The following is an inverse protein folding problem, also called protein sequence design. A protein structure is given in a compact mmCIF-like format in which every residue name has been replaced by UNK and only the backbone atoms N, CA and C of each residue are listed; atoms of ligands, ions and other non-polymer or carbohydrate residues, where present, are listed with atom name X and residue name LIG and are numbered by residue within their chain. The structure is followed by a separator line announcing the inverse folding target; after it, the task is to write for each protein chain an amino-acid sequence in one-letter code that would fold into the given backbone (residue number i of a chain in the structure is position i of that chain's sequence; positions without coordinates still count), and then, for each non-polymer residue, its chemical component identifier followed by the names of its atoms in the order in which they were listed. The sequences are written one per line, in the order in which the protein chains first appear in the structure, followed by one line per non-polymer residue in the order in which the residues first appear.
data_IF_503614106535
#
_entry.id   IF_503614106535
#
_cell.length_a   1.000
_cell.length_b   1.000
_cell.length_c   1.000
_cell.angle_alpha   90.00
_cell.angle_beta   90.00
_cell.angle_gamma   90.00
#
_symmetry.space_group_name_H-M   'P 1'
#
loop_
_entity.id
_entity.type
_entity.pdbx_description
1 polymer ?
#
# COMPACT_ATOMS: atom_id res chain seq x y z
N UNK A 1 15.52 7.21 13.09
CA UNK A 1 13.58 7.40 13.52
C UNK A 1 13.13 8.36 12.13
N UNK A 2 11.91 7.66 12.18
CA UNK A 2 11.03 8.26 10.58
C UNK A 2 10.54 9.55 11.74
N UNK A 3 11.30 10.54 11.75
CA UNK A 3 10.85 11.97 12.37
C UNK A 3 9.71 12.17 13.53
N UNK A 4 9.79 13.15 13.89
CA UNK A 4 8.37 13.11 14.83
C UNK A 4 7.86 12.33 16.17
N UNK A 5 8.94 11.31 16.24
CA UNK A 5 8.37 10.23 17.28
C UNK A 5 7.79 9.69 16.67
N UNK A 6 7.66 9.19 15.03
CA UNK A 6 6.71 8.28 14.94
C UNK A 6 7.42 6.67 14.17
N UNK A 7 6.74 5.84 14.90
CA UNK A 7 6.73 4.29 14.60
C UNK A 7 6.70 4.35 13.51
N UNK A 8 7.50 3.00 12.93
CA UNK A 8 7.47 2.82 11.11
C UNK A 8 6.15 3.06 10.49
N UNK A 9 4.96 1.99 11.20
CA UNK A 9 3.60 1.72 11.05
C UNK A 9 3.05 3.59 11.00
N UNK A 10 2.99 4.17 11.93
CA UNK A 10 2.48 5.57 11.71
C UNK A 10 3.43 6.59 11.02
N UNK A 11 4.39 6.34 10.36
CA UNK A 11 4.75 7.18 9.24
C UNK A 11 4.04 6.51 8.15
N UNK A 12 4.46 4.96 7.85
CA UNK A 12 3.45 4.54 6.32
C UNK A 12 2.34 5.16 6.95
N UNK A 13 1.71 4.59 7.89
CA UNK A 13 0.29 5.62 7.29
C UNK A 13 -0.24 6.55 7.00
N UNK A 14 0.66 7.37 7.41
CA UNK A 14 0.38 8.98 7.46
C UNK A 14 0.57 9.05 5.86
N UNK A 15 2.10 8.81 5.36
CA UNK A 15 2.68 9.17 3.66
C UNK A 15 1.86 8.17 2.97
N UNK A 16 1.47 7.18 2.84
CA UNK A 16 0.84 6.23 1.99
C UNK A 16 0.12 7.29 1.01
N UNK A 17 -0.86 7.59 1.60
CA UNK A 17 -2.28 7.89 0.44
C UNK A 17 -1.65 8.84 -0.91
N UNK A 18 -0.17 9.82 -0.13
CA UNK A 18 0.18 10.63 -1.02
C UNK A 18 1.74 11.12 -0.98
N UNK A 19 2.58 9.78 -0.48
CA UNK A 19 3.71 10.11 -0.87
C UNK A 19 4.33 8.93 -1.14
N UNK A 20 3.68 8.16 -1.67
CA UNK A 20 4.27 6.64 -1.78
C UNK A 20 5.13 5.86 -2.77
N UNK A 21 5.16 7.23 -3.86
CA UNK A 21 6.80 7.11 -4.67
C UNK A 21 7.77 7.21 -3.99
N UNK A 22 7.78 7.90 -3.24
CA UNK A 22 9.33 8.33 -2.46
C UNK A 22 9.70 7.20 -1.25
N UNK A 23 9.00 6.31 -1.37
CA UNK A 23 9.17 5.30 0.00
C UNK A 23 9.46 3.85 -0.79
N UNK A 24 8.67 3.90 -2.27
CA UNK A 24 8.64 2.46 -2.73
C UNK A 24 9.73 2.34 -2.88
N UNK A 25 10.46 1.11 -3.74
CA UNK A 25 11.50 0.74 -4.40
C UNK A 25 11.23 1.33 -6.12
N UNK A 26 12.26 1.44 -6.45
CA UNK A 26 12.31 2.29 -7.84
C UNK A 26 12.08 1.76 -8.73
N UNK A 27 12.22 0.32 -8.63
CA UNK A 27 12.49 -1.03 -9.49
C UNK A 27 10.96 -1.24 -9.48
N UNK A 28 9.94 -1.11 -8.87
CA UNK A 28 8.39 -1.26 -8.90
C UNK A 28 7.90 -0.31 -10.01
N UNK A 29 8.72 1.10 -9.75
CA UNK A 29 8.21 2.08 -10.89
C UNK A 29 8.73 1.70 -12.23
N UNK A 30 10.13 1.82 -12.59
CA UNK A 30 10.51 1.35 -13.54
C UNK A 30 9.51 0.29 -14.68
N UNK A 31 9.48 -0.89 -13.97
CA UNK A 31 8.77 -1.91 -14.56
C UNK A 31 7.25 -1.62 -15.72
N UNK A 32 6.82 0.12 -15.09
CA UNK A 32 5.64 0.22 -16.07
C UNK A 32 5.65 1.36 -16.39
N UNK A 33 6.63 1.92 -17.46
CA UNK A 33 6.81 3.60 -17.19
C UNK A 33 6.52 4.03 -18.27
N UNK A 34 5.09 2.96 -19.43
CA UNK A 34 4.75 3.28 -20.55
C UNK A 34 3.27 3.62 -19.95
N UNK A 35 2.98 4.92 -20.38
CA UNK A 35 1.46 5.34 -20.54
C UNK A 35 0.83 5.52 -19.43
N UNK A 36 -0.82 5.12 -19.93
CA UNK A 36 -1.92 5.01 -18.59
C UNK A 36 -1.55 4.12 -17.30
N UNK A 37 -0.58 3.18 -17.57
CA UNK A 37 -0.50 2.14 -16.69
C UNK A 37 0.09 3.09 -15.72
N UNK A 38 1.09 4.00 -15.79
CA UNK A 38 1.95 4.72 -14.72
C UNK A 38 0.35 5.07 -13.17
N UNK A 39 -0.84 5.69 -13.82
CA UNK A 39 -1.57 5.94 -12.80
C UNK A 39 -2.21 4.63 -11.97
N UNK A 40 -2.51 3.54 -12.90
CA UNK A 40 -3.06 2.50 -12.23
C UNK A 40 -1.98 1.56 -11.14
N UNK A 41 -0.66 2.13 -11.22
CA UNK A 41 0.35 1.62 -10.35
C UNK A 41 0.69 1.91 -9.14
N UNK A 42 0.42 3.39 -9.45
CA UNK A 42 0.38 4.15 -8.00
C UNK A 42 -0.83 3.99 -7.01
N UNK A 43 -2.32 3.52 -7.65
CA UNK A 43 -3.40 3.25 -7.18
C UNK A 43 -2.98 1.82 -6.51
N UNK A 44 -2.28 1.00 -7.50
CA UNK A 44 -2.55 -0.53 -6.64
C UNK A 44 -1.35 -0.10 -5.62
N UNK A 45 -0.21 0.09 -5.71
CA UNK A 45 1.10 0.15 -4.72
C UNK A 45 -0.12 1.24 -3.50
N UNK A 46 -0.57 2.20 -3.65
CA UNK A 46 -1.17 3.12 -2.20
C UNK A 46 -2.55 1.79 -1.73
N UNK A 47 -2.98 1.20 -2.60
CA UNK A 47 -3.90 0.08 -1.89
C UNK A 47 -3.39 -1.18 -1.68
N UNK A 48 -2.29 -1.84 -2.05
CA UNK A 48 -1.55 -3.12 -1.39
C UNK A 48 -1.06 -2.38 -0.09
N UNK A 49 -0.30 -1.18 -0.26
CA UNK A 49 1.00 -0.60 1.05
C UNK A 49 -0.47 -0.42 2.10
N UNK A 50 -1.59 -0.31 2.04
CA UNK A 50 -2.96 0.34 2.99
C UNK A 50 -3.29 -1.03 3.79
N UNK A 51 -3.40 -2.26 2.96
CA UNK A 51 -3.27 -3.89 3.51
C UNK A 51 -2.30 -4.12 4.16
N UNK A 52 -0.98 -3.46 3.87
CA UNK A 52 0.10 -4.24 4.79
C UNK A 52 0.58 -3.42 5.82
N UNK A 53 -0.03 -2.31 5.94
CA UNK A 53 0.05 -1.29 7.38
C UNK A 53 -1.26 -2.24 8.26
N UNK A 54 -2.19 -2.14 7.73
CA UNK A 54 -3.29 -2.96 8.64
C UNK A 54 -3.29 -4.04 9.28
N UNK A 55 -2.21 -5.16 8.57
CA UNK A 55 -1.55 -6.16 8.80
C UNK A 55 -0.75 -6.16 9.71
N UNK A 56 0.10 -5.15 10.00
CA UNK A 56 1.13 -4.92 11.12
C UNK A 56 0.52 -3.98 11.87
N UNK A 57 -0.76 -4.32 12.12
CA UNK A 57 -0.99 -3.85 13.70
C UNK A 57 -0.98 -4.25 14.56
N UNK A 58 0.40 -4.08 15.42
CA UNK A 58 0.81 -5.02 16.88
C UNK A 58 -0.38 -4.97 17.55
N UNK A 59 -1.77 -4.53 17.96
CA UNK A 59 -2.41 -4.82 18.73
C UNK A 59 -3.95 -5.61 18.29
N UNK A 60 -3.78 -6.84 18.97
CA UNK A 60 -4.55 -7.80 17.79
C UNK A 60 -6.63 -7.92 18.02
N UNK A 61 -6.62 -6.43 18.42
CA UNK A 61 -7.90 -6.27 18.57
C UNK A 61 -8.90 -6.13 17.23
N UNK A 62 -7.74 -5.86 16.28
CA UNK A 62 -8.44 -6.21 14.73
C UNK A 62 -7.60 -6.30 13.99
N UNK A 63 -6.39 -7.33 14.00
CA UNK A 63 -6.06 -7.42 12.31
C UNK A 63 -6.59 -8.31 11.67
N UNK A 64 -6.41 -7.68 10.42
CA UNK A 64 -7.41 -8.03 9.01
C UNK A 64 -7.06 -9.55 8.94
N UNK A 65 -8.21 -10.21 8.98
CA UNK A 65 -8.23 -11.57 8.68
C UNK A 65 -8.09 -11.81 7.48
N UNK A 66 -6.81 -13.00 7.21
CA UNK A 66 -6.43 -13.55 5.96
C UNK A 66 -7.74 -13.87 5.04
N UNK A 67 -8.96 -14.18 5.25
CA UNK A 67 -10.33 -13.93 4.34
C UNK A 67 -10.37 -12.33 3.97
N UNK A 68 -10.63 -11.65 4.75
CA UNK A 68 -11.02 -10.26 4.35
C UNK A 68 -9.48 -9.55 3.75
N UNK A 69 -8.16 -9.81 3.78
CA UNK A 69 -7.29 -9.58 3.28
C UNK A 69 -7.15 -10.30 1.58
N UNK A 70 -7.65 -11.56 1.92
CA UNK A 70 -7.66 -12.26 0.58
C UNK A 70 -9.43 -11.30 -0.80
N UNK A 71 -10.19 -11.15 -0.08
CA UNK A 71 -10.99 -10.05 -0.56
C UNK A 71 -10.63 -8.54 -0.75
N UNK A 72 -10.37 -8.26 -0.05
CA UNK A 72 -9.72 -7.11 -0.78
C UNK A 72 -8.30 -7.11 -1.74
N UNK A 73 -7.33 -8.07 -1.64
CA UNK A 73 -6.89 -8.10 -3.06
C UNK A 73 -7.45 -8.67 -4.22
N UNK A 74 -8.92 -9.28 -4.12
CA UNK A 74 -9.59 -9.47 -5.46
C UNK A 74 -10.02 -8.58 -5.61
N UNK A 75 -10.15 -7.72 -4.75
CA UNK A 75 -11.32 -6.19 -5.57
C UNK A 75 -10.38 -5.23 -6.09
N UNK A 76 -8.76 -4.94 -5.45
CA UNK A 76 -7.87 -4.05 -6.29
C UNK A 76 -8.11 -4.77 -7.21
N UNK A 77 -7.52 -6.51 -7.52
CA UNK A 77 -7.40 -6.70 -9.07
C UNK A 77 -8.41 -6.50 -10.11
N UNK A 78 -9.64 -6.85 -9.57
CA UNK A 78 -11.14 -6.34 -10.15
C UNK A 78 -11.03 -5.01 -10.79
N UNK A 79 -10.52 -3.65 -9.53
CA UNK A 79 -10.78 -2.79 -9.99
C UNK A 79 -9.52 -1.84 -11.23
N UNK A 80 -8.40 -2.84 -11.12
CA UNK A 80 -7.33 -2.00 -11.73
C UNK A 80 -6.83 -2.64 -12.86
N UNK A 81 -7.21 -3.80 -12.85
CA UNK A 81 -6.85 -5.22 -14.05
C UNK A 81 -7.97 -5.98 -14.69
N UNK A 82 -9.24 -5.16 -14.77
CA UNK A 82 -10.41 -5.92 -15.84
C UNK A 82 -10.02 -6.50 -16.43
#
# INVERSE_FOLDING_TARGET
MFGENLSLHKFCKKIIPKGIIEIVDLRLLTLYSEGERKITIKECLVSFARIGVACSQEFLTRPMNIKDVIMELHAIKHKLLP
#
